data_IF_570695745215
#
_entry.id   IF_570695745215
#
_cell.length_a   1.000
_cell.length_b   1.000
_cell.length_c   1.000
_cell.angle_alpha   90.00
_cell.angle_beta   90.00
_cell.angle_gamma   90.00
#
_symmetry.space_group_name_H-M   'P 1'
#
loop_
_entity.id
_entity.type
_entity.pdbx_description
1 polymer ?
#
# COMPACT_ATOMS: atom_id res chain seq x y z
N UNK A 1 -39.78 -73.47 -42.23
CA UNK A 1 -39.94 -74.13 -41.12
C UNK A 1 -38.93 -73.00 -40.20
N UNK A 2 -39.21 -72.68 -39.42
CA UNK A 2 -38.71 -72.20 -37.86
C UNK A 2 -38.18 -70.78 -37.98
N UNK A 3 -38.78 -70.00 -37.30
CA UNK A 3 -38.80 -68.45 -36.95
C UNK A 3 -37.10 -68.35 -35.88
N UNK A 4 -36.84 -67.06 -35.90
CA UNK A 4 -35.52 -67.27 -34.72
C UNK A 4 -35.73 -65.48 -34.87
N UNK A 5 -36.18 -65.05 -33.59
CA UNK A 5 -36.32 -63.78 -32.67
C UNK A 5 -34.98 -62.60 -32.96
N UNK A 6 -35.32 -61.72 -33.35
CA UNK A 6 -34.83 -60.50 -33.27
C UNK A 6 -34.57 -59.85 -32.44
N UNK A 7 -33.47 -59.90 -31.25
CA UNK A 7 -32.90 -58.83 -29.89
C UNK A 7 -33.15 -57.81 -30.45
N UNK A 8 -33.65 -56.68 -30.31
CA UNK A 8 -33.12 -55.17 -30.30
C UNK A 8 -32.47 -54.96 -28.86
N UNK A 9 -30.92 -54.66 -29.09
CA UNK A 9 -30.16 -54.13 -27.91
C UNK A 9 -30.55 -52.72 -27.94
N UNK A 10 -31.27 -51.79 -26.74
CA UNK A 10 -30.79 -50.75 -26.75
C UNK A 10 -30.01 -50.21 -25.95
N UNK A 11 -28.46 -49.79 -27.10
CA UNK A 11 -27.92 -48.83 -25.85
C UNK A 11 -27.91 -47.56 -25.59
N UNK A 12 -28.36 -47.34 -24.47
CA UNK A 12 -28.69 -46.55 -23.78
C UNK A 12 -27.10 -45.65 -23.75
N UNK A 13 -27.03 -44.65 -24.20
CA UNK A 13 -26.39 -43.49 -24.16
C UNK A 13 -26.15 -42.58 -22.99
N UNK A 14 -25.40 -43.07 -21.81
CA UNK A 14 -25.56 -42.11 -20.94
C UNK A 14 -24.69 -40.75 -21.15
N UNK A 15 -24.77 -39.40 -21.36
CA UNK A 15 -24.24 -38.69 -21.75
C UNK A 15 -23.61 -37.70 -20.33
N UNK A 16 -22.68 -38.42 -19.48
CA UNK A 16 -22.25 -37.62 -18.45
C UNK A 16 -22.04 -36.66 -18.29
N UNK A 17 -22.51 -35.24 -18.54
CA UNK A 17 -22.25 -34.31 -18.62
C UNK A 17 -21.01 -33.28 -16.71
N UNK A 18 -20.06 -33.57 -17.55
CA UNK A 18 -18.94 -33.20 -17.39
C UNK A 18 -18.98 -31.63 -17.12
N UNK A 19 -19.57 -31.37 -15.42
CA UNK A 19 -19.81 -30.18 -14.68
C UNK A 19 -18.17 -29.59 -14.78
N UNK A 20 -17.57 -28.92 -15.57
CA UNK A 20 -16.38 -27.84 -15.13
C UNK A 20 -16.83 -27.13 -13.79
N UNK A 21 -17.05 -27.63 -12.70
CA UNK A 21 -17.14 -26.52 -11.79
C UNK A 21 -15.54 -25.59 -11.77
N UNK A 22 -15.74 -23.89 -12.68
CA UNK A 22 -14.68 -22.70 -12.84
C UNK A 22 -14.18 -22.53 -11.29
N UNK A 23 -13.45 -23.28 -10.58
CA UNK A 23 -13.06 -22.79 -9.21
C UNK A 23 -12.80 -21.22 -10.13
N UNK A 24 -14.11 -20.90 -9.27
CA UNK A 24 -13.68 -19.25 -9.60
C UNK A 24 -12.29 -18.67 -7.98
N UNK A 25 -11.88 -18.32 -8.45
CA UNK A 25 -10.75 -17.96 -8.08
C UNK A 25 -11.12 -16.93 -7.34
N UNK A 26 -11.00 -16.63 -5.88
CA UNK A 26 -11.00 -15.38 -5.26
C UNK A 26 -10.94 -13.81 -6.03
N UNK A 27 -11.30 -12.84 -6.26
CA UNK A 27 -11.12 -11.50 -6.81
C UNK A 27 -10.33 -11.67 -6.29
N UNK A 28 -9.29 -11.07 -7.04
CA UNK A 28 -7.76 -10.51 -6.60
C UNK A 28 -7.76 -9.08 -5.79
N UNK A 29 -6.96 -8.61 -5.12
CA UNK A 29 -7.28 -7.32 -4.19
C UNK A 29 -7.38 -6.26 -5.31
N UNK A 30 -8.24 -5.17 -5.65
CA UNK A 30 -8.86 -4.08 -6.18
C UNK A 30 -7.49 -3.50 -6.95
N UNK A 31 -7.79 -3.29 -8.13
CA UNK A 31 -6.46 -2.26 -8.19
C UNK A 31 -6.15 -1.29 -7.65
N UNK A 32 -4.73 -0.28 -7.32
CA UNK A 32 -4.58 0.84 -6.70
C UNK A 32 -5.64 1.72 -7.84
N UNK A 33 -6.30 2.95 -6.70
CA UNK A 33 -7.09 3.90 -7.27
C UNK A 33 -6.42 4.79 -8.34
N UNK A 34 -6.61 4.86 -9.52
CA UNK A 34 -5.63 5.58 -10.24
C UNK A 34 -5.84 7.28 -10.50
N UNK A 35 -5.64 8.11 -11.15
CA UNK A 35 -5.62 9.57 -11.08
C UNK A 35 -5.00 10.56 -9.98
N UNK A 36 -5.03 11.61 -10.40
CA UNK A 36 -4.21 12.28 -9.56
C UNK A 36 -4.59 12.19 -7.72
N UNK A 37 -3.99 12.65 -6.73
CA UNK A 37 -4.32 12.86 -5.65
C UNK A 37 -3.58 12.27 -4.27
N UNK A 38 -3.78 11.93 -3.15
CA UNK A 38 -2.69 12.24 -2.08
C UNK A 38 -2.27 10.38 -1.84
N UNK A 39 -0.80 10.48 -1.61
CA UNK A 39 -0.37 9.31 -1.00
C UNK A 39 -0.03 10.03 0.27
N UNK A 40 -0.30 8.41 0.97
CA UNK A 40 -0.26 8.63 2.96
C UNK A 40 1.49 7.59 2.93
N UNK A 41 2.18 8.45 4.01
CA UNK A 41 2.93 7.88 5.26
C UNK A 41 2.60 7.50 6.64
N UNK A 42 2.55 5.78 6.26
CA UNK A 42 2.26 5.56 7.43
C UNK A 42 3.21 5.18 8.56
N UNK A 43 3.70 5.95 9.77
CA UNK A 43 5.01 5.46 10.95
C UNK A 43 4.77 4.36 11.61
N UNK A 44 5.33 3.38 11.54
CA UNK A 44 5.51 2.22 12.94
C UNK A 44 6.23 2.71 13.98
N UNK A 45 6.48 2.99 15.00
CA UNK A 45 6.88 3.42 15.98
C UNK A 45 7.07 1.81 17.22
N UNK A 46 8.29 1.72 17.92
CA UNK A 46 8.22 1.52 18.72
C UNK A 46 8.32 1.77 19.99
N UNK A 47 7.60 3.45 20.01
CA UNK A 47 7.85 4.03 20.88
C UNK A 47 6.49 5.13 20.81
N UNK A 48 6.46 6.20 21.90
CA UNK A 48 5.52 6.57 22.26
C UNK A 48 5.80 8.76 22.78
N UNK A 49 7.19 8.26 22.77
CA UNK A 49 7.84 9.75 23.12
C UNK A 49 8.29 10.22 21.85
N UNK A 50 7.85 9.95 20.64
CA UNK A 50 8.27 10.60 19.48
C UNK A 50 7.93 12.08 19.40
N UNK A 51 9.03 12.95 18.78
CA UNK A 51 8.91 14.54 19.19
C UNK A 51 9.20 15.18 17.53
N UNK A 52 9.82 14.26 16.75
CA UNK A 52 10.62 14.76 15.89
C UNK A 52 10.57 13.48 15.11
N UNK A 53 10.38 13.86 13.28
CA UNK A 53 11.31 12.78 12.44
C UNK A 53 11.70 13.90 11.56
N UNK A 54 12.98 13.26 10.61
CA UNK A 54 13.27 13.95 9.27
C UNK A 54 13.16 12.63 8.40
N UNK A 55 12.31 12.97 7.35
CA UNK A 55 11.99 12.25 6.59
C UNK A 55 12.64 12.63 5.21
N UNK A 56 12.89 11.55 4.10
CA UNK A 56 13.69 11.83 2.81
C UNK A 56 12.58 11.06 1.58
N UNK A 57 11.69 11.82 1.30
CA UNK A 57 10.68 11.42 0.10
C UNK A 57 11.26 11.43 -1.33
N UNK A 58 11.05 10.57 -2.14
CA UNK A 58 11.55 10.31 -3.35
C UNK A 58 10.56 9.29 -4.30
N UNK A 59 11.33 9.34 -5.33
CA UNK A 59 10.43 8.19 -6.53
C UNK A 59 9.69 9.43 -7.61
N UNK A 60 9.22 10.65 -7.58
CA UNK A 60 8.56 11.30 -8.66
C UNK A 60 8.09 12.35 -8.05
N UNK A 61 7.28 13.06 -9.23
CA UNK A 61 7.01 14.38 -8.76
C UNK A 61 6.50 14.48 -7.76
N UNK A 62 6.37 15.74 -6.52
CA UNK A 62 6.29 15.53 -5.12
C UNK A 62 5.36 16.94 -5.26
N UNK A 63 3.99 16.76 -5.21
CA UNK A 63 3.37 18.25 -4.88
C UNK A 63 2.82 18.64 -3.32
N UNK A 64 1.87 19.73 -3.05
CA UNK A 64 1.51 19.69 -1.86
C UNK A 64 2.11 18.66 -0.60
N UNK A 65 2.19 19.38 0.36
CA UNK A 65 2.52 18.22 2.02
C UNK A 65 1.76 18.52 2.73
N UNK A 66 0.73 17.41 3.46
CA UNK A 66 -0.03 17.89 4.28
C UNK A 66 0.23 17.03 5.54
N UNK A 67 0.36 17.66 6.59
CA UNK A 67 0.32 16.90 8.41
C UNK A 67 -0.91 16.20 8.91
N UNK A 68 -1.08 15.41 9.72
CA UNK A 68 -2.25 15.53 9.95
C UNK A 68 -2.00 15.91 11.55
N UNK A 69 -0.98 16.30 12.69
CA UNK A 69 -0.96 16.64 13.82
C UNK A 69 0.01 17.65 14.31
N UNK A 70 1.13 17.91 13.08
CA UNK A 70 2.43 18.59 14.13
C UNK A 70 2.46 19.65 12.95
N UNK A 71 3.54 20.61 13.29
CA UNK A 71 4.53 21.71 12.55
C UNK A 71 5.47 20.76 11.78
N UNK A 72 5.19 21.12 10.63
CA UNK A 72 5.69 20.92 8.77
C UNK A 72 6.91 21.99 8.76
N UNK A 73 8.02 21.33 8.33
CA UNK A 73 9.19 22.16 8.00
C UNK A 73 9.55 21.34 6.95
N UNK A 74 9.52 21.78 5.79
CA UNK A 74 9.98 21.55 4.57
C UNK A 74 11.40 22.19 3.96
N UNK A 75 12.63 21.21 3.57
CA UNK A 75 13.38 21.36 2.96
C UNK A 75 13.02 22.07 2.06
N UNK A 76 14.26 22.92 0.56
CA UNK A 76 13.51 23.54 -0.58
C UNK A 76 13.89 22.08 -1.11
N UNK A 77 13.02 21.74 -2.05
CA UNK A 77 12.72 20.47 -2.72
C UNK A 77 13.92 20.37 -3.47
N UNK A 78 14.58 19.27 -2.95
CA UNK A 78 15.46 18.77 -4.47
C UNK A 78 14.92 18.00 -5.99
N UNK A 79 15.62 18.08 -6.91
CA UNK A 79 15.09 17.81 -8.18
C UNK A 79 14.41 16.82 -8.70
N UNK A 80 14.63 15.48 -7.15
CA UNK A 80 13.93 14.21 -7.07
C UNK A 80 14.03 13.34 -5.55
N UNK A 81 14.28 14.52 -4.52
CA UNK A 81 14.25 14.13 -3.38
C UNK A 81 13.79 15.40 -2.43
N UNK A 82 12.60 15.09 -1.63
CA UNK A 82 12.60 16.12 -0.46
C UNK A 82 12.52 15.60 0.73
N UNK A 83 13.38 16.39 1.69
CA UNK A 83 13.23 16.36 2.85
C UNK A 83 12.06 17.00 3.54
N UNK A 84 11.78 16.05 4.89
CA UNK A 84 10.36 16.66 5.15
C UNK A 84 10.73 16.37 6.92
N UNK A 85 10.77 18.06 7.36
CA UNK A 85 11.00 17.16 9.30
C UNK A 85 9.20 17.61 9.59
N UNK A 86 9.22 16.73 10.55
CA UNK A 86 8.03 16.48 11.19
C UNK A 86 8.26 16.75 12.85
N UNK A 87 7.45 17.74 13.07
CA UNK A 87 7.66 18.10 14.79
C UNK A 87 6.67 17.91 15.37
N UNK A 88 6.62 17.57 16.58
CA UNK A 88 5.50 17.61 17.54
C UNK A 88 5.18 16.37 18.02
N UNK A 89 4.13 16.05 18.66
CA UNK A 89 3.73 14.63 19.06
C UNK A 89 3.44 13.81 17.96
N UNK A 90 4.45 13.25 17.81
CA UNK A 90 4.53 12.12 16.60
C UNK A 90 3.96 10.48 17.06
N UNK A 91 2.86 10.19 16.65
CA UNK A 91 2.53 8.73 16.65
C UNK A 91 3.03 7.82 15.68
N UNK A 92 2.14 6.74 15.59
CA UNK A 92 2.08 5.70 15.30
C UNK A 92 0.77 5.88 14.27
N UNK A 93 0.91 5.49 12.56
CA UNK A 93 -0.32 5.92 11.78
C UNK A 93 -0.01 6.46 10.87
N UNK A 94 -0.39 7.52 10.02
CA UNK A 94 -0.84 8.67 9.05
C UNK A 94 -0.06 9.80 9.72
N UNK A 95 1.15 10.07 9.51
CA UNK A 95 2.21 11.03 9.72
C UNK A 95 2.65 12.58 8.67
N UNK A 96 2.20 11.59 7.13
CA UNK A 96 2.53 12.83 6.50
C UNK A 96 1.43 12.19 4.78
N UNK A 97 0.85 12.78 4.32
CA UNK A 97 0.31 12.98 3.20
C UNK A 97 0.97 14.25 2.14
N UNK A 98 0.75 13.69 1.10
CA UNK A 98 1.73 14.31 -0.45
C UNK A 98 0.99 13.84 -1.52
N UNK A 99 0.80 15.06 -2.32
CA UNK A 99 0.42 14.90 -3.72
C UNK A 99 0.85 14.39 -4.76
N UNK A 100 0.25 13.35 -5.47
CA UNK A 100 1.04 12.56 -6.69
C UNK A 100 0.04 13.18 -7.87
N UNK A 101 0.77 13.46 -8.98
CA UNK A 101 0.31 13.23 -10.43
C UNK A 101 -0.51 11.63 -10.37
N UNK A 102 -0.39 11.01 -10.26
CA UNK A 102 -0.75 9.11 -10.40
C UNK A 102 -0.51 8.54 -9.65
N UNK A 103 -1.63 8.14 -8.45
CA UNK A 103 -1.81 7.14 -7.67
C UNK A 103 -1.14 5.69 -7.88
N UNK A 104 -1.77 5.28 -9.13
CA UNK A 104 -0.77 4.03 -9.55
C UNK A 104 0.07 3.93 -9.31
N UNK A 105 0.97 4.47 -9.35
CA UNK A 105 2.41 4.73 -9.56
C UNK A 105 2.94 5.07 -8.28
N UNK A 106 2.22 4.44 -6.82
CA UNK A 106 2.53 4.34 -6.08
C UNK A 106 3.82 3.79 -5.06
N UNK A 107 3.97 2.19 -5.89
CA UNK A 107 5.39 1.99 -6.17
C UNK A 107 6.67 2.01 -6.01
N UNK A 108 6.64 3.44 -6.93
CA UNK A 108 7.66 3.97 -7.12
C UNK A 108 8.34 5.09 -6.42
N UNK A 109 7.13 5.51 -5.34
CA UNK A 109 7.56 6.37 -4.39
C UNK A 109 8.49 5.51 -3.70
N UNK A 110 9.27 6.24 -2.62
CA UNK A 110 9.89 6.06 -1.30
C UNK A 110 9.57 7.50 -0.56
N UNK A 111 9.61 6.64 0.81
CA UNK A 111 10.09 7.33 2.37
C UNK A 111 11.00 6.58 3.02
N UNK A 112 11.66 7.38 3.44
CA UNK A 112 12.83 6.79 4.36
C UNK A 112 13.17 7.97 5.58
N UNK A 113 13.14 7.08 6.70
CA UNK A 113 13.38 7.54 7.67
C UNK A 113 15.30 7.87 8.38
N UNK A 114 15.19 8.99 7.97
CA UNK A 114 16.36 9.26 8.42
C UNK A 114 16.92 9.62 10.07
N UNK A 115 15.97 10.09 10.77
CA UNK A 115 16.62 10.56 11.86
C UNK A 115 14.95 10.59 13.10
N UNK A 116 15.20 10.08 13.83
CA UNK A 116 13.87 10.15 14.96
C UNK A 116 14.69 11.22 16.05
N UNK A 117 14.19 11.72 16.81
CA UNK A 117 14.46 12.63 18.05
C UNK A 117 13.29 12.75 19.30
N UNK A 118 13.55 12.53 20.63
CA UNK A 118 12.45 12.70 21.64
C UNK A 118 11.45 13.58 21.95
N UNK A 119 10.01 13.76 22.22
CA UNK A 119 9.56 15.09 22.37
C UNK A 119 9.91 16.24 23.43
N UNK A 120 10.61 15.37 24.69
CA UNK A 120 10.87 16.40 25.42
C UNK A 120 12.58 17.20 25.24
N UNK A 121 13.34 16.42 24.34
CA UNK A 121 14.93 16.80 24.79
C UNK A 121 15.31 16.79 23.23
N UNK A 122 14.71 16.26 22.24
CA UNK A 122 14.97 16.50 21.31
C UNK A 122 16.33 15.60 21.03
N UNK A 123 16.67 14.38 21.28
CA UNK A 123 17.85 13.38 21.98
C UNK A 123 17.62 12.68 20.37
N UNK A 124 18.02 12.14 19.89
CA UNK A 124 18.40 11.79 18.52
C UNK A 124 18.21 10.00 19.19
N UNK A 125 17.76 9.69 18.37
CA UNK A 125 16.88 7.74 18.66
C UNK A 125 17.69 6.91 17.75
N UNK A 126 17.63 6.13 18.29
CA UNK A 126 18.50 4.49 17.45
C UNK A 126 16.57 4.12 16.72
N UNK A 127 16.91 3.53 15.08
CA UNK A 127 15.55 3.57 13.92
C UNK A 127 15.52 2.38 14.44
N UNK A 128 16.09 1.21 15.19
CA UNK A 128 15.68 0.17 15.33
C UNK A 128 14.03 0.04 15.54
N UNK A 129 13.25 -0.67 14.75
CA UNK A 129 11.86 -1.18 15.24
C UNK A 129 10.72 -0.55 14.74
N UNK A 130 11.39 0.98 13.76
CA UNK A 130 10.54 2.12 13.38
C UNK A 130 10.19 1.32 11.36
N UNK A 131 9.07 1.61 11.02
CA UNK A 131 8.63 1.43 9.83
C UNK A 131 8.19 3.06 8.93
N UNK A 132 8.19 2.94 7.94
CA UNK A 132 7.66 3.75 6.50
C UNK A 132 7.07 2.97 5.79
N UNK A 133 5.42 2.97 5.58
CA UNK A 133 4.87 2.47 4.17
C UNK A 133 4.48 3.66 3.60
N UNK A 134 4.66 3.70 2.32
CA UNK A 134 3.73 4.93 1.52
C UNK A 134 2.19 3.46 1.38
N UNK A 135 1.22 4.64 0.88
CA UNK A 135 -0.24 3.65 0.53
C UNK A 135 -1.04 5.04 -0.23
N UNK A 136 -1.88 4.70 -0.96
CA UNK A 136 -2.47 5.14 -1.50
C UNK A 136 -3.62 5.64 -0.40
N UNK A 137 -4.43 6.72 -0.21
CA UNK A 137 -5.49 7.12 0.61
C UNK A 137 -6.87 6.84 0.37
#
# INVERSE_FOLDING_TARGET
MRVTYLRALALGLVATLASCGGEEWPPGPPPPPSGPGFLQVLLETPRSNDGALLITLSGGPLGSLRVSQVTLLTAPPGVNDQQVIIAGDVRAGVVLRFWVPERANVANYRAVLDQVATRRDYIQQSLTGYSLTITTD
#
